data_IF_281710923416
#
_entry.id   IF_281710923416
#
_cell.length_a   1.000
_cell.length_b   1.000
_cell.length_c   1.000
_cell.angle_alpha   90.00
_cell.angle_beta   90.00
_cell.angle_gamma   90.00
#
_symmetry.space_group_name_H-M   'P 1'
#
loop_
_entity.id
_entity.type
_entity.pdbx_description
1 polymer ?
#
# COMPACT_ATOMS: atom_id res chain seq x y z
N UNK A 1 -27.50 -59.57 24.76
CA UNK A 1 -26.02 -58.96 24.85
C UNK A 1 -25.46 -57.63 25.16
N UNK A 2 -24.74 -57.32 25.91
CA UNK A 2 -24.33 -56.26 27.22
C UNK A 2 -23.18 -55.36 25.95
N UNK A 3 -23.64 -54.04 25.95
CA UNK A 3 -22.38 -53.08 26.93
C UNK A 3 -22.69 -52.18 26.71
N UNK A 4 -22.55 -51.69 28.25
CA UNK A 4 -22.72 -50.51 29.26
C UNK A 4 -21.38 -49.46 28.65
N UNK A 5 -21.51 -48.24 28.28
CA UNK A 5 -20.57 -47.69 28.65
C UNK A 5 -20.73 -46.17 29.94
N UNK A 6 -19.90 -46.19 31.10
CA UNK A 6 -20.28 -45.55 32.58
C UNK A 6 -19.26 -43.91 31.71
N UNK A 7 -20.38 -43.33 32.26
CA UNK A 7 -19.92 -41.62 32.66
C UNK A 7 -19.44 -41.84 33.94
N UNK A 8 -18.31 -41.36 33.80
CA UNK A 8 -17.37 -40.74 35.58
C UNK A 8 -17.57 -39.48 35.92
N UNK A 9 -18.24 -39.24 36.80
CA UNK A 9 -17.64 -37.57 37.31
C UNK A 9 -16.70 -37.92 38.13
N UNK A 10 -16.01 -37.01 38.02
CA UNK A 10 -14.66 -36.58 39.05
C UNK A 10 -14.79 -35.15 39.98
N UNK A 11 -14.82 -35.84 41.43
CA UNK A 11 -14.95 -34.75 42.31
C UNK A 11 -13.46 -34.45 42.81
N UNK A 12 -12.64 -33.37 42.26
CA UNK A 12 -11.62 -33.10 42.97
C UNK A 12 -11.47 -31.94 43.88
N UNK A 13 -11.13 -32.07 44.93
CA UNK A 13 -11.41 -31.62 46.52
C UNK A 13 -10.30 -30.14 46.68
N UNK A 14 -10.84 -29.21 47.66
CA UNK A 14 -10.06 -28.15 47.50
C UNK A 14 -8.87 -28.67 48.50
N UNK A 15 -7.51 -27.76 48.51
CA UNK A 15 -6.97 -27.52 49.02
C UNK A 15 -6.29 -26.37 49.07
N UNK A 16 -6.34 -25.70 50.36
CA UNK A 16 -6.09 -24.11 50.27
C UNK A 16 -4.75 -24.25 51.80
N UNK A 17 -3.57 -24.20 51.05
CA UNK A 17 -2.50 -23.69 52.18
C UNK A 17 -1.19 -22.80 51.52
N UNK A 18 -1.03 -21.65 51.71
CA UNK A 18 0.66 -21.37 51.71
C UNK A 18 0.97 -19.88 51.10
N UNK A 19 0.98 -19.40 52.19
CA UNK A 19 1.00 -17.65 51.71
C UNK A 19 2.20 -17.58 51.70
N UNK A 20 2.38 -16.86 50.55
CA UNK A 20 4.06 -16.17 50.06
C UNK A 20 3.99 -14.84 49.16
N UNK A 21 4.08 -13.82 49.89
CA UNK A 21 3.87 -12.75 49.40
C UNK A 21 5.57 -12.15 48.04
N UNK A 22 5.35 -12.92 46.79
CA UNK A 22 6.50 -11.97 45.84
C UNK A 22 5.92 -10.70 45.13
N UNK A 23 5.37 -10.01 45.50
CA UNK A 23 5.03 -8.88 45.03
C UNK A 23 5.77 -8.72 43.04
N UNK A 24 5.43 -9.56 41.55
CA UNK A 24 5.28 -8.85 40.99
C UNK A 24 4.44 -7.99 40.54
N UNK A 25 4.66 -6.98 40.51
CA UNK A 25 4.02 -5.72 40.05
C UNK A 25 3.29 -6.26 39.01
N UNK A 26 2.12 -6.89 38.51
CA UNK A 26 2.16 -6.52 36.75
C UNK A 26 1.20 -5.62 36.30
N UNK A 27 2.19 -4.45 36.74
CA UNK A 27 2.49 -3.10 35.49
C UNK A 27 1.13 -3.50 34.36
N UNK A 28 0.32 -3.72 34.25
CA UNK A 28 -0.84 -3.41 33.33
C UNK A 28 -0.01 -2.29 32.28
N UNK A 29 0.83 -2.75 31.16
CA UNK A 29 1.41 -1.39 30.47
C UNK A 29 -0.04 -1.24 29.68
N UNK A 30 -0.60 0.01 30.21
CA UNK A 30 -1.81 0.75 29.74
C UNK A 30 -1.83 0.98 28.26
N UNK A 31 -2.34 0.11 27.46
CA UNK A 31 -1.83 -0.13 26.18
C UNK A 31 -1.76 0.95 25.39
N UNK A 32 -0.56 1.19 24.96
CA UNK A 32 -0.33 2.30 24.08
C UNK A 32 -0.96 1.77 22.36
N UNK A 33 -1.96 2.46 22.18
CA UNK A 33 -2.19 2.35 21.21
C UNK A 33 -1.70 1.87 19.83
N UNK A 34 -1.39 0.62 19.31
CA UNK A 34 -0.46 0.53 17.93
C UNK A 34 -0.50 1.78 17.05
N UNK A 35 0.59 1.82 17.47
CA UNK A 35 1.39 3.38 16.80
C UNK A 35 2.01 2.85 15.34
N UNK A 36 2.03 3.51 14.39
CA UNK A 36 2.03 2.93 12.84
C UNK A 36 4.03 3.41 12.85
N UNK A 37 4.48 2.78 12.36
CA UNK A 37 6.01 2.93 11.80
C UNK A 37 6.25 3.45 11.39
N UNK A 38 7.20 4.54 11.23
CA UNK A 38 7.79 5.37 10.73
C UNK A 38 8.69 4.43 9.25
N UNK A 39 8.62 5.00 8.16
CA UNK A 39 9.38 4.42 7.15
C UNK A 39 10.40 5.31 6.15
N UNK A 40 10.69 4.78 5.43
CA UNK A 40 11.55 5.75 4.29
C UNK A 40 11.22 4.96 3.33
N UNK A 41 10.60 6.12 2.29
CA UNK A 41 10.21 5.71 0.64
C UNK A 41 10.45 6.37 -0.40
N UNK A 42 11.69 6.06 -0.87
CA UNK A 42 12.48 6.48 -1.99
C UNK A 42 12.12 6.14 -2.85
N UNK A 43 11.18 6.79 -4.25
CA UNK A 43 11.37 6.23 -5.71
C UNK A 43 13.19 6.79 -6.22
N UNK A 44 13.60 5.58 -6.48
CA UNK A 44 14.81 5.58 -7.12
C UNK A 44 14.89 6.74 -7.94
N UNK A 45 15.81 7.37 -7.67
CA UNK A 45 16.98 7.75 -9.11
C UNK A 45 18.05 7.81 -8.04
N UNK A 46 19.31 7.13 -7.74
CA UNK A 46 20.20 7.67 -6.53
C UNK A 46 21.49 7.79 -7.17
N UNK A 47 21.64 9.16 -7.91
CA UNK A 47 23.04 9.68 -8.65
C UNK A 47 22.92 11.01 -9.61
N UNK A 48 24.23 11.76 -8.94
CA UNK A 48 24.23 12.93 -9.87
C UNK A 48 24.73 12.36 -11.27
N UNK A 49 23.89 12.24 -12.09
CA UNK A 49 23.70 11.46 -13.77
C UNK A 49 23.10 10.46 -14.38
N UNK A 50 21.68 10.75 -13.46
CA UNK A 50 20.81 9.32 -14.48
C UNK A 50 20.28 10.06 -15.88
N UNK A 51 20.94 8.90 -17.11
CA UNK A 51 19.73 8.21 -17.53
C UNK A 51 19.80 6.98 -17.51
N UNK A 52 18.99 5.69 -17.30
CA UNK A 52 18.69 4.25 -18.23
C UNK A 52 17.37 4.06 -17.24
N UNK A 53 16.07 4.47 -17.57
CA UNK A 53 15.38 4.36 -18.62
C UNK A 53 14.22 5.36 -18.75
N UNK A 54 15.27 6.55 -19.48
CA UNK A 54 14.65 7.60 -20.12
C UNK A 54 13.88 7.39 -21.83
N UNK A 55 13.69 6.55 -22.01
CA UNK A 55 13.05 6.24 -23.22
C UNK A 55 11.98 5.57 -22.93
N UNK A 56 10.92 4.88 -21.71
CA UNK A 56 9.41 5.11 -21.69
C UNK A 56 8.56 6.45 -21.00
N UNK A 57 8.16 7.02 -21.88
CA UNK A 57 7.63 8.69 -21.49
C UNK A 57 6.84 7.85 -20.04
N UNK A 58 6.47 7.18 -19.66
CA UNK A 58 5.18 6.38 -18.90
C UNK A 58 5.78 5.90 -17.48
N UNK A 59 5.59 6.81 -16.33
CA UNK A 59 5.90 5.64 -14.65
C UNK A 59 6.14 6.32 -13.70
N UNK A 60 5.87 6.05 -12.48
CA UNK A 60 5.92 7.32 -11.01
C UNK A 60 7.03 7.63 -10.96
N UNK A 61 6.90 8.58 -11.30
CA UNK A 61 8.67 9.33 -10.74
C UNK A 61 8.58 10.34 -9.53
N UNK A 62 9.57 10.11 -8.76
CA UNK A 62 9.75 10.70 -7.43
C UNK A 62 11.42 10.53 -6.78
N UNK A 63 12.62 11.58 -6.44
CA UNK A 63 12.40 11.75 -5.56
C UNK A 63 13.22 13.32 -5.55
N UNK A 64 12.99 13.88 -4.38
CA UNK A 64 14.04 14.69 -3.64
C UNK A 64 14.29 14.23 -1.82
N UNK A 65 15.42 13.58 -1.80
CA UNK A 65 15.40 13.05 0.01
C UNK A 65 14.83 13.80 0.91
N UNK A 66 13.76 13.69 1.47
CA UNK A 66 13.21 14.30 2.58
C UNK A 66 13.24 13.47 3.73
N UNK A 67 13.87 14.33 4.95
CA UNK A 67 14.07 13.84 6.52
C UNK A 67 12.77 12.79 6.65
N UNK A 68 13.39 11.89 7.73
CA UNK A 68 12.18 11.10 8.68
C UNK A 68 11.30 11.74 9.73
N UNK A 69 10.10 11.94 8.68
CA UNK A 69 9.12 12.12 10.33
C UNK A 69 7.73 11.58 10.07
N UNK A 70 7.31 10.91 11.28
CA UNK A 70 6.37 10.27 11.46
C UNK A 70 4.96 11.35 11.09
N UNK A 71 5.00 12.56 11.06
CA UNK A 71 3.53 13.26 10.57
C UNK A 71 3.46 13.50 9.38
N UNK A 72 4.60 13.12 8.64
CA UNK A 72 4.55 13.72 7.29
C UNK A 72 5.24 12.72 6.24
N UNK A 73 5.36 11.29 6.98
CA UNK A 73 5.86 10.53 6.72
C UNK A 73 5.77 9.45 5.82
N UNK A 74 6.13 8.34 5.05
CA UNK A 74 6.40 7.15 4.53
C UNK A 74 5.96 6.44 6.23
N UNK A 75 4.75 5.35 6.27
CA UNK A 75 4.22 4.80 7.40
C UNK A 75 4.27 3.22 6.82
N UNK A 76 4.48 2.19 8.11
CA UNK A 76 4.01 1.08 8.00
C UNK A 76 2.77 1.29 8.95
N UNK A 77 1.77 0.96 8.71
CA UNK A 77 0.71 1.06 9.99
C UNK A 77 0.92 -0.43 10.56
N UNK A 78 0.02 -0.49 11.33
CA UNK A 78 -0.41 -1.27 12.52
C UNK A 78 -0.67 -2.75 11.88
N UNK A 79 -1.15 -2.91 10.37
CA UNK A 79 -1.44 -4.10 10.07
C UNK A 79 -0.04 -4.23 8.72
N UNK A 80 0.66 -3.44 8.96
CA UNK A 80 1.72 -3.77 8.45
C UNK A 80 1.98 -3.28 6.65
N UNK A 81 0.50 -2.47 6.54
CA UNK A 81 1.08 -1.95 5.07
C UNK A 81 1.57 -0.29 4.85
N UNK A 82 2.07 -0.10 4.01
CA UNK A 82 2.73 0.78 3.31
C UNK A 82 1.59 2.19 3.51
N UNK A 83 1.99 2.87 3.96
CA UNK A 83 0.65 4.70 3.15
C UNK A 83 1.68 5.35 3.47
N UNK A 84 1.75 6.05 2.06
CA UNK A 84 2.74 7.19 1.81
C UNK A 84 1.88 8.28 1.14
N UNK A 85 2.43 9.61 1.78
CA UNK A 85 1.44 10.20 1.84
C UNK A 85 2.31 11.81 1.04
N UNK A 86 2.04 12.42 0.13
CA UNK A 86 3.10 13.49 -0.33
C UNK A 86 2.54 14.57 0.21
N UNK A 87 3.63 15.06 0.68
CA UNK A 87 3.99 16.39 2.01
C UNK A 87 4.25 18.01 0.94
N UNK A 88 3.88 18.93 1.08
CA UNK A 88 3.89 20.04 0.41
C UNK A 88 6.04 20.56 0.44
N UNK A 89 6.68 20.55 -0.96
CA UNK A 89 7.88 21.26 -0.86
C UNK A 89 8.60 20.29 -0.46
N UNK A 90 8.29 18.81 -0.29
CA UNK A 90 8.87 17.60 0.00
C UNK A 90 8.56 16.41 -0.86
N UNK A 91 8.14 16.28 -1.43
CA UNK A 91 7.72 14.96 -2.11
C UNK A 91 6.83 15.24 -3.44
N UNK A 92 6.91 15.31 -4.95
CA UNK A 92 6.47 15.15 -5.88
C UNK A 92 6.41 14.03 -6.56
N UNK A 93 5.16 14.19 -6.97
CA UNK A 93 4.94 12.61 -8.47
C UNK A 93 4.40 12.90 -9.50
N UNK A 94 5.17 12.55 -9.97
CA UNK A 94 4.76 12.50 -11.81
C UNK A 94 4.17 10.88 -12.09
N UNK A 95 3.20 11.71 -12.69
CA UNK A 95 2.13 10.40 -13.76
C UNK A 95 2.17 10.65 -15.25
N UNK A 96 2.87 9.89 -15.97
CA UNK A 96 2.62 9.95 -17.40
C UNK A 96 1.75 8.39 -17.75
N UNK A 97 0.76 8.90 -18.71
CA UNK A 97 -0.87 8.33 -18.88
C UNK A 97 -0.64 8.67 -20.82
N UNK A 98 0.29 8.88 -20.93
CA UNK A 98 0.32 8.76 -22.88
C UNK A 98 0.60 7.65 -23.17
N UNK A 99 1.10 6.55 -22.52
CA UNK A 99 1.08 4.76 -23.08
C UNK A 99 0.04 4.25 -22.52
N UNK A 100 -1.19 4.93 -22.91
CA UNK A 100 -2.91 4.25 -22.99
C UNK A 100 -2.80 3.02 -23.89
N UNK A 101 -3.46 1.98 -23.39
CA UNK A 101 -3.82 1.09 -24.74
C UNK A 101 -5.49 1.18 -24.86
N UNK A 102 -5.44 2.20 -24.41
CA UNK A 102 -7.23 2.43 -25.20
C UNK A 102 -7.20 3.88 -24.91
N UNK A 103 -7.74 4.28 -25.66
CA UNK A 103 -8.17 5.78 -26.36
C UNK A 103 -9.04 6.08 -24.93
N UNK A 104 -9.36 7.30 -24.07
CA UNK A 104 -10.29 7.73 -23.47
C UNK A 104 -11.16 7.88 -24.57
N UNK A 105 -12.44 6.89 -23.97
CA UNK A 105 -13.61 7.27 -24.97
C UNK A 105 -14.32 8.29 -24.91
N UNK A 106 -15.62 8.62 -25.41
CA UNK A 106 -16.05 9.93 -25.00
C UNK A 106 -16.64 10.59 -23.89
N UNK A 107 -16.42 9.42 -23.00
CA UNK A 107 -17.42 10.18 -21.88
C UNK A 107 -16.33 10.15 -20.68
N UNK A 108 -15.17 10.02 -21.44
CA UNK A 108 -13.95 10.12 -20.61
C UNK A 108 -13.51 11.73 -19.24
N UNK A 109 -13.06 11.84 -18.79
CA UNK A 109 -13.08 12.55 -17.73
C UNK A 109 -11.62 13.68 -18.02
N UNK A 110 -10.71 12.16 -18.33
CA UNK A 110 -9.03 12.85 -17.83
C UNK A 110 -9.01 13.81 -19.63
N UNK A 111 -8.77 14.99 -18.78
CA UNK A 111 -7.94 16.25 -19.45
C UNK A 111 -6.32 16.33 -19.72
N UNK A 112 -5.65 15.48 -18.55
CA UNK A 112 -4.76 15.73 -18.31
C UNK A 112 -3.07 14.31 -19.20
N UNK A 113 -2.34 14.58 -20.39
CA UNK A 113 -1.58 13.24 -20.64
C UNK A 113 -0.28 13.19 -19.22
N UNK A 114 0.19 14.09 -18.75
CA UNK A 114 1.15 13.81 -17.63
C UNK A 114 0.64 14.83 -16.44
N UNK A 115 0.67 14.02 -15.07
CA UNK A 115 0.00 14.81 -14.20
C UNK A 115 1.48 14.66 -13.11
N UNK A 116 1.89 16.25 -12.34
CA UNK A 116 2.79 16.54 -11.60
C UNK A 116 1.54 16.90 -10.20
N UNK A 117 2.22 15.97 -9.25
CA UNK A 117 1.38 16.19 -7.65
C UNK A 117 2.37 16.48 -6.31
N UNK A 118 2.30 17.80 -6.27
CA UNK A 118 3.41 18.16 -5.66
C UNK A 118 3.04 18.42 -4.26
N UNK A 119 1.38 18.53 -3.94
CA UNK A 119 0.86 19.33 -2.59
C UNK A 119 0.05 18.02 -2.10
N UNK A 120 -0.30 18.44 -1.05
CA UNK A 120 -0.47 17.57 0.49
C UNK A 120 -2.37 18.03 0.16
N UNK A 121 -3.47 17.28 0.50
CA UNK A 121 -3.52 15.87 0.98
C UNK A 121 -3.70 14.90 -0.48
N UNK A 122 -3.37 15.41 -1.60
CA UNK A 122 -4.32 14.98 -3.23
C UNK A 122 -3.18 13.80 -3.44
N UNK A 123 -2.02 13.00 -2.72
CA UNK A 123 -1.83 11.20 -3.01
C UNK A 123 -1.22 10.83 -1.91
N UNK A 124 -2.22 9.52 -2.08
CA UNK A 124 -2.30 8.50 -1.18
C UNK A 124 -2.00 6.99 -1.38
N UNK A 125 -0.53 6.24 -1.51
CA UNK A 125 -0.31 5.05 -1.95
C UNK A 125 -0.51 3.91 -0.80
N UNK A 126 -1.46 2.73 -1.29
CA UNK A 126 -1.59 1.33 -0.55
C UNK A 126 -1.30 0.27 -0.97
N UNK A 127 -0.57 -0.05 -0.34
CA UNK A 127 0.20 -1.52 -1.46
C UNK A 127 -0.51 -2.59 -1.15
N UNK A 128 -1.50 -3.14 -0.21
CA UNK A 128 -2.34 -4.51 -0.09
C UNK A 128 -2.20 -5.76 -0.60
N UNK A 129 -0.36 -6.14 -0.04
CA UNK A 129 0.08 -7.58 -0.47
C UNK A 129 -0.99 -8.48 -0.19
N UNK A 130 -0.98 -9.19 -1.20
CA UNK A 130 -1.77 -10.52 -1.49
C UNK A 130 -0.46 -12.10 -0.75
N UNK A 131 -1.01 -12.55 -0.08
CA UNK A 131 -0.48 -13.58 0.05
C UNK A 131 -0.79 -14.84 -0.84
N UNK A 132 0.40 -15.48 -1.82
CA UNK A 132 0.09 -16.29 -2.84
C UNK A 132 -0.45 -17.77 -2.71
N UNK A 133 -0.59 -17.64 -1.31
CA UNK A 133 -0.91 -19.13 -0.54
C UNK A 133 -2.24 -19.17 -0.66
N UNK A 134 -2.88 -18.03 0.04
CA UNK A 134 -4.24 -17.60 0.65
C UNK A 134 -5.13 -17.25 -0.97
N UNK A 135 -4.46 -16.30 -1.49
CA UNK A 135 -4.72 -15.20 -2.66
C UNK A 135 -5.31 -13.87 -2.07
N UNK A 136 -5.82 -14.24 -0.56
CA UNK A 136 -6.20 -12.87 -0.10
C UNK A 136 -5.09 -11.97 0.30
N UNK A 137 -6.06 -10.79 1.44
CA UNK A 137 -4.71 -9.92 2.06
C UNK A 137 -3.65 -10.47 3.05
N UNK A 138 -2.34 -10.11 2.87
CA UNK A 138 -1.40 -10.51 4.22
C UNK A 138 -1.97 -10.08 5.56
N UNK A 139 -2.17 -10.88 6.42
CA UNK A 139 -2.37 -10.64 7.74
C UNK A 139 -1.81 -9.40 8.13
N UNK A 140 -0.19 -9.63 8.12
CA UNK A 140 0.66 -8.33 8.56
C UNK A 140 1.05 -7.92 7.29
N UNK A 141 0.49 -7.73 6.13
CA UNK A 141 1.07 -6.79 4.73
C UNK A 141 2.53 -6.94 4.17
N UNK A 142 3.53 -5.95 4.16
CA UNK A 142 5.12 -5.85 3.74
C UNK A 142 5.76 -6.56 4.82
N UNK A 143 5.24 -6.97 5.64
CA UNK A 143 5.96 -7.98 6.85
C UNK A 143 5.81 -8.98 6.51
N UNK A 144 4.75 -9.79 6.02
CA UNK A 144 3.83 -11.02 5.74
C UNK A 144 5.15 -12.01 4.85
N UNK A 145 6.10 -10.78 3.83
CA UNK A 145 6.58 -11.46 3.04
C UNK A 145 8.03 -12.18 3.80
N UNK A 146 8.53 -13.31 2.79
CA UNK A 146 9.60 -13.71 3.48
C UNK A 146 11.08 -12.75 3.18
N UNK A 147 12.21 -12.25 3.70
CA UNK A 147 13.04 -12.17 2.94
C UNK A 147 14.02 -12.35 2.06
N UNK A 148 13.92 -12.23 0.65
CA UNK A 148 14.26 -12.91 -0.77
C UNK A 148 13.13 -13.42 -1.39
N UNK A 149 11.84 -13.19 -0.97
CA UNK A 149 10.36 -13.18 -1.69
C UNK A 149 9.74 -12.51 -1.76
N UNK A 150 9.35 -12.67 -3.59
CA UNK A 150 8.61 -11.38 -4.00
C UNK A 150 6.76 -12.11 -4.18
N UNK A 151 6.20 -11.15 -3.31
CA UNK A 151 4.33 -11.53 -3.74
C UNK A 151 4.01 -10.28 -4.35
N UNK A 152 2.99 -10.92 -4.78
CA UNK A 152 2.09 -9.97 -5.58
C UNK A 152 1.13 -8.41 -4.47
N UNK A 153 1.08 -7.59 -5.35
CA UNK A 153 0.49 -6.55 -4.37
C UNK A 153 -0.91 -5.59 -4.67
N UNK A 154 -1.47 -5.27 -4.17
CA UNK A 154 -2.70 -4.67 -4.86
C UNK A 154 -2.50 -2.72 -4.55
N UNK A 155 -1.87 -2.63 -5.45
CA UNK A 155 -1.70 -1.15 -5.09
C UNK A 155 -2.51 0.01 -5.78
N UNK A 156 -3.11 0.87 -4.88
CA UNK A 156 -3.94 2.28 -5.05
C UNK A 156 -2.68 3.40 -4.80
N UNK A 157 -2.67 4.15 -5.88
CA UNK A 157 -2.26 5.56 -5.58
C UNK A 157 -3.51 6.57 -6.27
N UNK A 158 -4.02 7.07 -4.91
CA UNK A 158 -5.63 8.21 -4.94
C UNK A 158 -5.44 9.36 -5.28
N UNK A 159 -5.73 10.41 -5.36
CA UNK A 159 -5.08 12.11 -5.65
C UNK A 159 -6.48 12.59 -6.36
N UNK A 160 -6.31 14.12 -6.40
CA UNK A 160 -7.30 14.88 -6.61
C UNK A 160 -6.79 15.74 -7.47
N UNK A 161 -7.82 15.98 -8.51
CA UNK A 161 -7.60 17.44 -9.14
C UNK A 161 -8.98 17.99 -9.34
N UNK A 162 -8.88 19.71 -9.96
CA UNK A 162 -10.00 20.30 -10.15
C UNK A 162 -10.16 20.39 -11.55
N UNK A 163 -11.72 20.22 -11.97
CA UNK A 163 -12.17 20.20 -13.31
C UNK A 163 -12.05 21.44 -13.34
N UNK A 164 -12.13 22.29 -14.97
CA UNK A 164 -12.54 23.55 -15.63
C UNK A 164 -13.65 24.19 -14.92
N UNK A 165 -14.80 23.40 -14.06
CA UNK A 165 -15.86 23.39 -13.54
C UNK A 165 -15.71 23.93 -12.31
N UNK A 166 -14.40 24.00 -11.63
CA UNK A 166 -13.97 24.34 -9.86
C UNK A 166 -14.28 23.11 -9.24
N UNK A 167 -15.02 22.19 -9.45
CA UNK A 167 -15.01 20.42 -9.06
C UNK A 167 -13.71 19.99 -9.08
N UNK A 168 -13.95 19.27 -7.69
CA UNK A 168 -12.68 18.17 -7.50
C UNK A 168 -13.48 16.80 -7.93
N UNK A 169 -12.44 16.35 -8.59
CA UNK A 169 -12.11 14.73 -9.41
C UNK A 169 -11.34 14.40 -8.62
N UNK A 170 -11.90 13.24 -8.00
CA UNK A 170 -11.14 11.94 -7.01
C UNK A 170 -10.83 11.04 -8.42
N UNK A 171 -9.21 10.94 -8.39
CA UNK A 171 -8.45 9.54 -9.25
C UNK A 171 -8.26 8.49 -8.32
N UNK A 172 -7.75 7.93 -9.04
CA UNK A 172 -7.09 6.18 -8.83
C UNK A 172 -6.24 6.00 -9.73
N UNK A 173 -4.99 5.86 -9.18
CA UNK A 173 -4.38 4.49 -10.22
C UNK A 173 -4.65 3.08 -9.73
N UNK A 174 -4.78 2.23 -10.26
CA UNK A 174 -5.38 0.64 -9.46
C UNK A 174 -4.37 -0.44 -9.91
N UNK A 175 -3.52 -0.82 -9.39
CA UNK A 175 -3.34 -2.16 -10.02
C UNK A 175 -3.82 -3.45 -9.27
N UNK A 176 -4.91 -3.83 -9.79
CA UNK A 176 -5.62 -4.54 -9.16
C UNK A 176 -6.78 -5.28 -9.92
N UNK A 177 -6.46 -6.12 -10.66
CA UNK A 177 -7.39 -7.76 -11.32
C UNK A 177 -8.34 -8.12 -11.15
N UNK A 178 -8.41 -8.13 -9.32
CA UNK A 178 -10.01 -8.70 -9.38
C UNK A 178 -10.72 -7.38 -9.12
N UNK A 179 -10.59 -6.23 -9.30
CA UNK A 179 -11.74 -5.39 -8.89
C UNK A 179 -11.44 -4.65 -10.80
N UNK A 180 -10.54 -4.83 -11.40
CA UNK A 180 -10.36 -4.25 -12.89
C UNK A 180 -9.56 -5.12 -13.17
N UNK A 181 -10.16 -6.37 -14.15
CA UNK A 181 -9.38 -7.42 -14.88
C UNK A 181 -8.55 -7.04 -15.89
N UNK A 182 -8.40 -6.21 -16.65
CA UNK A 182 -7.25 -5.49 -17.64
C UNK A 182 -6.12 -5.32 -16.63
N UNK A 183 -6.61 -4.79 -15.39
CA UNK A 183 -5.20 -4.45 -14.71
C UNK A 183 -4.75 -5.72 -14.10
N UNK A 184 -2.92 -5.56 -13.87
CA UNK A 184 -2.45 -6.22 -13.61
C UNK A 184 -1.95 -6.09 -11.83
N UNK A 185 -1.13 -7.26 -11.23
CA UNK A 185 -0.45 -6.55 -9.81
C UNK A 185 0.58 -5.85 -9.94
N UNK A 186 1.42 -5.02 -8.98
CA UNK A 186 3.11 -4.82 -8.90
C UNK A 186 3.24 -6.20 -8.05
N UNK A 187 4.50 -6.20 -8.04
CA UNK A 187 5.27 -6.86 -7.14
C UNK A 187 6.09 -5.98 -6.33
N UNK A 188 6.12 -7.03 -5.06
CA UNK A 188 6.88 -6.69 -3.51
C UNK A 188 8.08 -7.63 -3.06
N UNK A 189 9.08 -7.37 -3.64
CA UNK A 189 10.24 -7.73 -2.83
C UNK A 189 10.72 -7.28 -1.65
N UNK A 190 10.32 -8.43 -1.12
CA UNK A 190 11.52 -8.13 0.61
C UNK A 190 12.86 -8.49 0.50
N UNK A 191 13.55 -7.46 0.79
CA UNK A 191 14.93 -7.64 0.35
C UNK A 191 16.07 -7.69 1.74
N UNK A 192 15.42 -7.22 3.22
CA UNK A 192 15.53 -7.27 4.28
C UNK A 192 14.47 -7.57 5.42
N UNK A 193 15.05 -7.81 6.86
CA UNK A 193 14.01 -7.62 7.82
C UNK A 193 13.20 -5.86 8.19
N UNK A 194 13.65 -5.04 7.31
CA UNK A 194 13.49 -3.66 7.66
C UNK A 194 13.51 -2.80 6.07
N UNK A 195 13.27 -3.79 4.91
CA UNK A 195 13.40 -3.01 3.93
C UNK A 195 12.51 -3.65 2.52
N UNK A 196 12.17 -3.32 1.97
CA UNK A 196 11.29 -3.92 0.42
C UNK A 196 11.52 -3.15 -0.42
N UNK A 197 11.04 -3.85 -1.82
CA UNK A 197 10.99 -2.83 -3.23
C UNK A 197 9.54 -3.33 -3.82
N UNK A 198 8.99 -2.21 -4.21
CA UNK A 198 7.91 -2.23 -4.52
C UNK A 198 7.96 -1.66 -6.08
N UNK A 199 7.71 -2.48 -7.13
CA UNK A 199 7.89 -2.57 -8.56
C UNK A 199 6.44 -2.48 -9.60
N UNK A 200 6.57 -2.25 -10.75
CA UNK A 200 5.94 -2.49 -11.83
C UNK A 200 7.00 -2.42 -13.04
N UNK A 201 6.87 -3.16 -13.98
CA UNK A 201 7.44 -3.14 -15.16
C UNK A 201 6.81 -3.12 -16.68
N UNK A 202 7.46 -2.95 -17.23
CA UNK A 202 6.83 -2.12 -19.17
C UNK A 202 5.59 -3.01 -19.73
N UNK A 203 5.38 -4.53 -18.75
CA UNK A 203 4.26 -4.86 -19.34
C UNK A 203 3.11 -4.75 -18.67
N UNK A 204 3.13 -4.84 -17.23
CA UNK A 204 2.39 -4.29 -15.77
C UNK A 204 1.54 -3.78 -16.30
N UNK A 205 0.17 -3.45 -15.84
CA UNK A 205 -1.22 -2.27 -16.96
C UNK A 205 -1.69 -2.18 -15.67
N UNK A 206 -2.06 -0.77 -14.80
CA UNK A 206 -2.82 -0.15 -14.12
C UNK A 206 -4.41 0.83 -14.59
N UNK A 207 -5.61 0.65 -13.94
CA UNK A 207 -6.19 1.20 -14.45
C UNK A 207 -6.17 2.34 -13.96
N UNK A 208 -6.86 3.77 -14.13
CA UNK A 208 -6.99 4.96 -14.24
C UNK A 208 -8.44 4.96 -13.98
N UNK A 209 -8.78 5.22 -12.73
CA UNK A 209 -10.55 5.52 -12.18
C UNK A 209 -10.69 6.43 -11.75
N UNK A 210 -11.83 7.91 -12.40
CA UNK A 210 -12.26 8.59 -11.99
C UNK A 210 -13.71 8.19 -10.94
N UNK A 211 -13.87 8.84 -9.96
CA UNK A 211 -15.03 9.71 -9.17
C UNK A 211 -15.11 10.91 -9.06
N UNK A 212 -15.98 11.60 -9.38
CA UNK A 212 -16.97 12.84 -9.89
C UNK A 212 -18.58 13.36 -8.93
N UNK A 213 -18.47 14.64 -8.27
CA UNK A 213 -19.50 14.95 -7.53
C UNK A 213 -21.07 14.42 -8.37
N UNK A 214 -21.54 13.82 -7.32
CA UNK A 214 -22.84 13.04 -7.18
C UNK A 214 -23.51 11.94 -8.05
N UNK A 215 -21.99 11.20 -8.72
CA UNK A 215 -22.74 9.91 -9.46
C UNK A 215 -22.10 8.73 -8.51
N UNK A 216 -22.84 7.62 -9.06
CA UNK A 216 -22.98 6.38 -7.70
C UNK A 216 -21.81 5.45 -8.73
N UNK A 217 -20.43 5.69 -8.45
CA UNK A 217 -19.42 4.66 -8.59
C UNK A 217 -18.37 5.27 -9.39
N UNK A 218 -17.68 4.76 -9.75
CA UNK A 218 -16.24 4.66 -10.29
C UNK A 218 -16.53 4.74 -11.67
N UNK A 219 -15.93 5.57 -12.71
CA UNK A 219 -15.72 5.59 -14.07
C UNK A 219 -14.01 5.06 -14.46
N UNK A 220 -14.44 4.24 -15.36
CA UNK A 220 -13.06 4.01 -16.06
C UNK A 220 -12.69 4.70 -17.06
N UNK A 221 -11.18 5.21 -17.10
CA UNK A 221 -10.54 6.26 -17.69
C UNK A 221 -9.47 6.09 -18.43
N UNK A 222 -9.21 4.19 -18.60
CA UNK A 222 -8.02 4.09 -19.09
C UNK A 222 -7.39 3.20 -18.69
N UNK A 223 -6.71 2.03 -19.17
CA UNK A 223 -5.43 1.45 -18.74
C UNK A 223 -4.29 1.16 -19.24
N UNK A 224 -3.07 1.58 -18.78
CA UNK A 224 -2.11 2.39 -18.59
C UNK A 224 -0.87 1.47 -18.25
N UNK A 225 0.29 1.69 -19.27
CA UNK A 225 1.23 0.77 -19.01
C UNK A 225 2.42 1.75 -17.63
N UNK A 226 3.07 1.75 -16.33
CA UNK A 226 3.34 2.30 -15.35
C UNK A 226 4.34 1.74 -14.78
N UNK A 227 5.51 1.35 -15.45
CA UNK A 227 6.52 0.89 -14.62
C UNK A 227 7.50 2.05 -13.86
N UNK A 228 7.59 1.48 -12.31
CA UNK A 228 7.98 2.57 -11.78
C UNK A 228 8.76 1.25 -10.62
N UNK A 229 9.60 1.76 -10.05
CA UNK A 229 10.45 1.02 -8.67
C UNK A 229 10.55 2.31 -7.44
N UNK A 230 9.87 1.64 -6.02
CA UNK A 230 9.87 1.99 -4.81
C UNK A 230 10.40 1.02 -3.68
N UNK A 231 11.91 1.82 -2.99
CA UNK A 231 12.79 1.53 -1.98
C UNK A 231 11.53 1.83 -0.89
N UNK A 232 11.51 1.03 -0.08
CA UNK A 232 10.98 1.15 1.40
C UNK A 232 12.04 0.93 2.37
N UNK A 233 11.98 1.49 3.68
CA UNK A 233 12.80 1.02 4.47
C UNK A 233 12.51 1.43 5.88
N UNK A 234 12.34 0.54 7.50
CA UNK A 234 12.26 0.93 8.75
C UNK A 234 13.54 1.26 9.45
N UNK A 235 13.08 1.89 10.55
CA UNK A 235 14.64 2.09 11.33
C UNK A 235 14.73 1.03 11.61
#
# INVERSE_FOLDING_TARGET
MALRQVMTIGFGVFVLLGSGRLGSSLEAQKGGKPTSKPATASFRCPGLGCPIDATVPDGIQADRPVPFSSADGATIDTTGELSLRLVPNGRFLSLDFSNGSASCGAACRRTFSILEIDSDPLALFHTNVIDPVTGGEATNGLSSIPVGATWPSRLKVAFDTIASDGKVIQWAVRFNPRDYPPSDHVSVLRTSLTSWEIFATDEERAMLVSTCCRQKGNTNEGLYAMPFRLHVSTP
#
